data_IF_435932937176
#
_entry.id   IF_435932937176
#
_cell.length_a   1.000
_cell.length_b   1.000
_cell.length_c   1.000
_cell.angle_alpha   90.00
_cell.angle_beta   90.00
_cell.angle_gamma   90.00
#
_symmetry.space_group_name_H-M   'P 1'
#
loop_
_entity.id
_entity.type
_entity.pdbx_description
1 polymer ?
#
# COMPACT_ATOMS: atom_id res chain seq x y z
N UNK A 1 -21.08 -21.51 17.17
CA UNK A 1 -20.98 -21.57 15.81
C UNK A 1 -19.73 -20.56 16.01
N UNK A 2 -18.85 -21.11 14.12
CA UNK A 2 -17.70 -19.94 13.86
C UNK A 2 -18.41 -19.21 13.22
N UNK A 3 -17.95 -17.94 13.05
CA UNK A 3 -18.26 -17.03 12.00
C UNK A 3 -17.43 -16.97 10.58
N UNK A 4 -18.49 -17.08 9.76
CA UNK A 4 -17.84 -17.10 8.46
C UNK A 4 -16.44 -16.64 7.99
N UNK A 5 -16.76 -15.13 8.31
CA UNK A 5 -15.79 -13.85 7.64
C UNK A 5 -15.59 -13.01 8.92
N UNK A 6 -14.38 -13.15 8.72
CA UNK A 6 -13.25 -11.85 9.58
C UNK A 6 -13.12 -10.86 9.08
N UNK A 7 -13.51 -9.93 8.72
CA UNK A 7 -12.64 -8.00 8.00
C UNK A 7 -11.87 -7.59 9.05
N UNK A 8 -10.46 -7.53 8.33
CA UNK A 8 -9.84 -6.88 9.07
C UNK A 8 -9.18 -5.72 8.92
N UNK A 9 -9.35 -4.85 9.60
CA UNK A 9 -9.59 -3.29 9.86
C UNK A 9 -8.41 -3.36 11.07
N UNK A 10 -8.04 -1.88 11.56
CA UNK A 10 -7.47 -1.44 12.25
C UNK A 10 -8.35 -0.16 13.82
N UNK A 11 -7.42 -0.19 14.90
CA UNK A 11 -8.56 0.06 15.87
C UNK A 11 -8.63 1.49 15.24
N UNK A 12 -7.83 2.43 14.45
CA UNK A 12 -7.63 3.49 13.98
C UNK A 12 -7.55 3.65 12.79
N UNK A 13 -8.83 3.80 12.22
CA UNK A 13 -8.73 4.50 10.53
C UNK A 13 -8.78 5.66 10.99
N UNK A 14 -7.21 5.83 9.33
CA UNK A 14 -7.25 7.41 9.21
C UNK A 14 -8.31 7.86 8.47
N UNK A 15 -9.40 7.65 7.63
CA UNK A 15 -10.13 8.16 7.07
C UNK A 15 -11.08 6.70 7.18
N UNK A 16 -12.54 6.99 6.65
CA UNK A 16 -13.70 6.51 6.31
C UNK A 16 -13.28 5.08 5.58
N UNK A 17 -13.62 4.02 5.81
CA UNK A 17 -13.63 2.82 4.71
C UNK A 17 -14.81 2.92 3.96
N UNK A 18 -14.58 3.43 2.85
CA UNK A 18 -16.18 3.51 1.93
C UNK A 18 -16.42 1.83 1.36
N UNK A 19 -16.19 0.90 1.35
CA UNK A 19 -16.08 -0.08 0.93
C UNK A 19 -16.82 -0.90 1.99
N UNK A 20 -16.67 -0.36 3.22
CA UNK A 20 -17.05 -1.19 4.40
C UNK A 20 -18.72 -1.46 4.16
N UNK A 21 -19.77 -0.63 4.36
CA UNK A 21 -20.85 -0.94 3.92
C UNK A 21 -20.93 -1.43 2.97
N UNK A 22 -21.03 -1.63 1.97
CA UNK A 22 -21.33 -2.21 0.70
C UNK A 22 -20.52 -3.85 0.48
N UNK A 23 -19.66 -4.00 1.17
CA UNK A 23 -19.01 -5.50 1.71
C UNK A 23 -20.00 -5.97 2.35
N UNK A 24 -20.49 -5.20 3.61
CA UNK A 24 -21.15 -5.73 4.82
C UNK A 24 -22.14 -6.23 4.25
N UNK A 25 -22.97 -5.59 3.13
CA UNK A 25 -24.67 -5.81 2.68
C UNK A 25 -24.19 -6.90 1.83
N UNK A 26 -23.51 -6.98 1.31
CA UNK A 26 -23.30 -8.22 0.34
C UNK A 26 -22.95 -9.51 1.05
N UNK A 27 -22.08 -9.27 2.29
CA UNK A 27 -22.42 -10.81 3.08
C UNK A 27 -23.52 -10.96 3.42
N UNK A 28 -24.23 -9.84 4.14
CA UNK A 28 -25.44 -10.43 4.33
C UNK A 28 -26.15 -11.07 3.73
N UNK A 29 -26.38 -10.36 2.44
CA UNK A 29 -27.59 -10.87 1.45
C UNK A 29 -27.03 -12.13 0.79
N UNK A 30 -26.12 -12.64 0.84
CA UNK A 30 -25.16 -14.12 0.99
C UNK A 30 -25.36 -15.21 2.17
N UNK A 31 -26.52 -14.45 3.16
CA UNK A 31 -26.11 -15.41 4.34
C UNK A 31 -25.04 -15.60 5.18
N UNK A 32 -24.43 -14.98 4.68
CA UNK A 32 -22.64 -14.79 5.43
C UNK A 32 -22.59 -14.20 7.20
N UNK A 33 -22.50 -14.95 8.30
CA UNK A 33 -21.64 -14.32 9.12
C UNK A 33 -20.39 -13.56 9.34
N UNK A 34 -20.39 -12.11 9.70
CA UNK A 34 -19.06 -11.62 10.04
C UNK A 34 -19.15 -10.54 11.05
N UNK A 35 -17.57 -10.29 10.78
CA UNK A 35 -17.40 -9.23 12.12
C UNK A 35 -16.36 -8.23 11.31
N UNK A 36 -16.23 -7.11 11.93
CA UNK A 36 -15.07 -6.22 11.49
C UNK A 36 -14.21 -6.28 12.27
N UNK A 37 -12.76 -6.29 12.64
CA UNK A 37 -11.68 -6.66 13.95
C UNK A 37 -10.80 -5.85 13.51
N UNK A 38 -10.16 -5.24 14.46
CA UNK A 38 -8.64 -5.07 14.03
C UNK A 38 -7.61 -5.47 14.35
N UNK A 39 -6.64 -5.58 13.60
CA UNK A 39 -5.29 -6.41 13.63
C UNK A 39 -4.41 -6.10 14.82
N UNK A 40 -4.72 -4.48 15.25
CA UNK A 40 -3.38 -4.63 16.08
C UNK A 40 -4.26 -4.35 17.46
N UNK A 41 -5.79 -4.93 17.79
CA UNK A 41 -5.83 -5.68 18.77
C UNK A 41 -5.75 -7.02 19.00
N UNK A 42 -5.48 -7.04 20.52
CA UNK A 42 -4.69 -8.04 21.29
C UNK A 42 -5.91 -8.99 21.53
N UNK A 43 -7.27 -8.53 21.64
CA UNK A 43 -8.07 -9.28 22.57
C UNK A 43 -8.89 -9.95 21.64
N UNK A 44 -8.85 -10.07 20.76
CA UNK A 44 -8.93 -10.54 18.94
C UNK A 44 -8.75 -11.91 18.99
N UNK A 45 -9.72 -12.89 19.21
CA UNK A 45 -9.31 -14.27 18.75
C UNK A 45 -9.62 -14.44 17.19
N UNK A 46 -9.06 -14.59 16.37
CA UNK A 46 -8.53 -15.14 14.87
C UNK A 46 -9.42 -16.37 14.78
N UNK A 47 -9.17 -17.58 15.40
CA UNK A 47 -9.29 -18.92 14.90
C UNK A 47 -11.35 -18.86 15.12
N UNK A 48 -11.49 -17.99 15.48
CA UNK A 48 -13.28 -18.18 15.36
C UNK A 48 -13.94 -17.60 13.93
N UNK A 49 -12.97 -17.20 13.03
CA UNK A 49 -13.71 -16.83 11.60
C UNK A 49 -12.78 -18.17 10.86
N UNK A 50 -13.71 -18.59 9.86
CA UNK A 50 -13.15 -19.94 8.24
C UNK A 50 -12.80 -18.81 7.77
N UNK A 51 -12.85 -17.76 7.35
CA UNK A 51 -12.08 -17.12 6.32
C UNK A 51 -11.78 -15.70 7.15
N UNK A 52 -10.06 -15.52 6.74
CA UNK A 52 -10.03 -13.47 7.15
C UNK A 52 -9.59 -12.68 6.24
N UNK A 53 -10.08 -12.04 5.59
CA UNK A 53 -10.10 -10.96 5.05
C UNK A 53 -9.12 -9.89 4.90
N UNK A 54 -8.37 -9.41 4.76
CA UNK A 54 -8.11 -7.65 4.74
C UNK A 54 -8.48 -7.00 4.04
N UNK A 55 -8.66 -5.70 4.65
CA UNK A 55 -9.71 -4.76 4.61
C UNK A 55 -8.88 -3.41 4.71
N UNK A 56 -9.39 -3.05 5.51
CA UNK A 56 -8.66 -1.35 5.59
C UNK A 56 -7.63 -1.22 6.98
N UNK A 57 -6.87 -1.95 6.89
CA UNK A 57 -5.26 -2.58 8.04
C UNK A 57 -4.78 -1.13 7.24
N UNK A 58 -4.67 -0.18 7.21
CA UNK A 58 -4.40 0.90 6.58
C UNK A 58 -3.00 1.92 7.61
N UNK A 59 -2.78 1.84 8.84
CA UNK A 59 -1.91 2.25 10.12
C UNK A 59 -0.77 0.98 9.73
N UNK A 60 -0.77 -0.08 9.11
CA UNK A 60 0.48 -0.96 8.92
C UNK A 60 1.61 -0.27 8.83
N UNK A 61 2.03 0.36 7.31
CA UNK A 61 3.26 1.15 7.25
C UNK A 61 3.56 1.64 8.65
N UNK A 62 3.18 2.19 9.58
CA UNK A 62 3.52 2.58 10.51
C UNK A 62 4.70 1.28 11.65
N UNK A 63 3.73 0.34 11.19
CA UNK A 63 3.74 -0.95 12.20
C UNK A 63 4.29 -1.86 11.20
N UNK A 64 4.94 -2.03 10.52
CA UNK A 64 5.03 -3.01 9.25
C UNK A 64 5.65 -4.20 9.63
N UNK A 65 6.52 -4.22 10.77
CA UNK A 65 7.13 -6.00 11.08
C UNK A 65 5.82 -6.47 11.99
N UNK A 66 5.00 -5.45 12.80
CA UNK A 66 4.28 -6.36 13.75
C UNK A 66 3.07 -7.02 12.98
N UNK A 67 2.83 -5.77 11.87
CA UNK A 67 1.49 -6.53 10.82
C UNK A 67 1.95 -7.76 9.86
N UNK A 68 3.15 -8.09 10.14
CA UNK A 68 3.76 -9.19 9.38
C UNK A 68 4.06 -10.29 10.47
N UNK A 69 4.01 -9.98 11.40
CA UNK A 69 4.25 -11.11 12.32
C UNK A 69 2.98 -11.45 12.87
N UNK A 70 1.87 -10.30 12.86
CA UNK A 70 0.35 -10.72 12.94
C UNK A 70 -0.36 -11.67 11.79
N UNK A 71 0.28 -11.22 10.81
CA UNK A 71 0.09 -12.18 9.55
C UNK A 71 -0.01 -13.49 9.98
N UNK A 72 1.70 -13.64 10.16
CA UNK A 72 2.31 -15.34 10.38
C UNK A 72 1.85 -16.00 11.05
N UNK A 73 1.30 -15.11 12.51
CA UNK A 73 0.50 -15.64 13.30
C UNK A 73 -1.16 -15.93 13.49
N UNK A 74 -1.92 -15.51 12.65
CA UNK A 74 -2.68 -15.59 12.03
C UNK A 74 -3.30 -16.57 11.48
N UNK A 75 -1.93 -16.46 9.86
CA UNK A 75 -2.11 -17.87 9.10
C UNK A 75 -1.71 -19.48 9.76
N UNK A 76 -1.52 -19.54 10.67
CA UNK A 76 -1.15 -20.76 11.54
C UNK A 76 -2.71 -21.21 12.08
N UNK A 77 -3.77 -20.52 12.43
CA UNK A 77 -4.57 -20.90 13.30
C UNK A 77 -6.04 -20.27 12.49
N UNK A 78 -6.13 -19.47 11.18
CA UNK A 78 -7.35 -19.61 10.06
C UNK A 78 -6.81 -19.31 8.93
N UNK A 79 -7.67 -19.25 8.20
CA UNK A 79 -7.29 -18.82 6.35
C UNK A 79 -7.52 -17.29 5.92
N UNK A 80 -6.38 -17.15 5.94
CA UNK A 80 -5.92 -15.95 4.84
C UNK A 80 -6.83 -15.76 3.65
N UNK A 81 -7.57 -14.63 3.21
CA UNK A 81 -7.98 -14.90 1.55
C UNK A 81 -6.98 -14.59 0.77
N UNK A 82 -5.95 -13.69 1.32
CA UNK A 82 -4.99 -13.15 0.35
C UNK A 82 -3.50 -14.32 1.22
N UNK A 83 -3.14 -14.90 0.96
CA UNK A 83 -2.10 -16.24 1.26
C UNK A 83 -1.00 -15.19 2.17
N UNK A 84 -0.33 -15.80 3.30
CA UNK A 84 0.40 -15.17 3.90
C UNK A 84 1.54 -15.14 2.84
N UNK A 85 2.26 -15.90 1.78
CA UNK A 85 3.38 -15.44 1.00
C UNK A 85 2.77 -14.02 -0.17
N UNK A 86 1.68 -14.16 -0.14
CA UNK A 86 1.21 -13.04 -1.02
C UNK A 86 0.97 -11.77 -0.67
N UNK A 87 0.62 -11.63 0.93
CA UNK A 87 1.03 -10.73 1.88
C UNK A 87 2.30 -10.06 2.08
N UNK A 88 2.84 -10.93 2.61
CA UNK A 88 4.53 -10.69 2.59
C UNK A 88 5.30 -10.04 1.09
N UNK A 89 5.34 -10.48 0.13
CA UNK A 89 5.61 -9.72 -1.50
C UNK A 89 4.68 -9.02 -1.32
N UNK A 90 3.72 -8.26 -1.13
CA UNK A 90 3.11 -7.08 -1.43
C UNK A 90 3.16 -5.96 -0.33
N UNK A 91 3.61 -6.63 0.51
CA UNK A 91 3.75 -4.64 1.72
C UNK A 91 5.26 -4.12 1.21
N UNK A 92 6.16 -4.94 0.73
CA UNK A 92 7.06 -4.01 0.41
C UNK A 92 6.89 -4.29 -0.66
N UNK A 93 7.49 -2.71 -1.55
CA UNK A 93 7.20 -2.71 -3.00
C UNK A 93 8.35 -3.15 -3.96
N UNK A 94 9.22 -3.56 -3.20
CA UNK A 94 10.12 -4.29 -3.82
C UNK A 94 9.33 -5.32 -5.45
N UNK A 95 8.35 -5.64 -5.12
CA UNK A 95 7.53 -6.03 -5.77
C UNK A 95 7.45 -5.21 -7.20
N UNK A 96 7.68 -4.08 -7.16
CA UNK A 96 7.72 -3.48 -8.53
C UNK A 96 9.50 -3.74 -9.71
N UNK A 97 10.27 -4.04 -8.52
CA UNK A 97 11.27 -5.06 -9.27
C UNK A 97 10.96 -6.29 -9.77
N UNK A 98 9.80 -7.06 -9.28
CA UNK A 98 10.02 -7.84 -9.46
C UNK A 98 8.93 -8.31 -10.56
N UNK A 99 7.93 -7.52 -10.77
CA UNK A 99 7.03 -7.16 -11.97
C UNK A 99 7.51 -6.67 -13.56
N UNK A 100 8.50 -6.08 -13.24
CA UNK A 100 9.88 -5.50 -13.97
C UNK A 100 10.54 -6.19 -14.73
N UNK A 101 10.91 -7.05 -13.78
CA UNK A 101 11.68 -8.66 -14.26
C UNK A 101 10.86 -9.28 -15.29
N UNK A 102 9.37 -9.62 -14.77
CA UNK A 102 8.43 -10.39 -16.14
C UNK A 102 7.82 -9.56 -17.23
N UNK A 103 8.66 -8.36 -17.15
CA UNK A 103 8.22 -7.61 -18.34
C UNK A 103 7.08 -6.46 -18.24
N UNK A 104 6.65 -6.82 -17.11
CA UNK A 104 4.98 -6.20 -16.93
C UNK A 104 5.67 -4.54 -16.83
N UNK A 105 5.53 -3.24 -17.24
CA UNK A 105 5.81 -1.85 -17.03
C UNK A 105 5.53 -1.46 -15.99
N UNK A 106 6.46 -0.73 -15.17
CA UNK A 106 6.56 -0.10 -13.59
C UNK A 106 6.93 1.15 -13.99
N UNK A 107 6.60 2.17 -13.23
CA UNK A 107 7.57 3.32 -12.80
C UNK A 107 8.97 3.06 -12.94
N UNK A 108 9.57 3.61 -13.83
CA UNK A 108 11.34 3.52 -13.85
C UNK A 108 11.55 4.03 -12.13
N UNK A 109 12.11 2.73 -11.66
CA UNK A 109 12.55 2.95 -9.95
C UNK A 109 14.09 2.18 -9.75
N UNK A 110 14.20 3.36 -8.73
CA UNK A 110 15.34 2.56 -8.09
C UNK A 110 15.24 2.34 -6.68
N UNK A 111 15.89 1.54 -6.10
CA UNK A 111 15.70 0.75 -4.64
C UNK A 111 16.72 1.16 -4.38
N UNK A 112 16.53 1.77 -3.37
CA UNK A 112 18.05 2.15 -1.97
C UNK A 112 17.89 1.76 -0.94
N UNK A 113 18.59 0.61 -0.33
CA UNK A 113 18.71 -0.32 0.69
C UNK A 113 19.03 0.63 1.57
N UNK A 114 18.30 0.53 2.89
CA UNK A 114 18.64 0.71 4.51
C UNK A 114 20.13 0.16 4.79
N UNK A 115 20.69 2.04 5.09
CA UNK A 115 21.99 2.28 5.44
C UNK A 115 22.99 2.66 3.72
N UNK A 116 22.26 2.62 2.87
CA UNK A 116 23.34 3.33 1.70
C UNK A 116 23.52 4.84 1.77
N UNK A 117 24.76 4.82 1.35
CA UNK A 117 25.06 5.95 1.26
C UNK A 117 25.10 6.55 -0.48
N UNK A 118 24.24 6.25 -1.03
CA UNK A 118 23.67 6.84 -2.45
C UNK A 118 23.11 8.04 -2.04
N UNK A 119 23.50 9.09 -2.87
CA UNK A 119 22.53 10.16 -3.14
C UNK A 119 21.41 10.46 -4.02
N UNK A 120 20.85 11.78 -3.97
CA UNK A 120 19.81 11.61 -4.63
C UNK A 120 20.32 12.52 -5.91
N UNK A 121 20.77 13.39 -6.13
CA UNK A 121 21.58 13.39 -7.18
C UNK A 121 22.58 12.68 -7.90
N UNK A 122 23.72 11.73 -7.25
CA UNK A 122 24.26 10.58 -7.74
C UNK A 122 22.64 9.83 -8.99
N UNK A 123 21.43 9.33 -8.24
CA UNK A 123 20.94 8.99 -8.85
C UNK A 123 19.91 9.28 -10.34
N UNK A 124 19.70 10.71 -9.53
CA UNK A 124 18.98 11.72 -11.05
C UNK A 124 19.80 11.19 -12.22
N UNK A 125 21.12 11.54 -12.36
CA UNK A 125 22.53 12.24 -12.69
C UNK A 125 22.54 10.77 -13.60
N UNK A 126 22.62 9.55 -12.99
CA UNK A 126 22.76 8.56 -13.41
C UNK A 126 21.43 7.59 -14.52
N UNK A 127 20.17 8.31 -14.11
CA UNK A 127 19.10 7.92 -14.50
C UNK A 127 18.01 9.08 -15.64
N UNK A 128 19.12 9.94 -15.83
CA UNK A 128 18.52 11.51 -16.37
C UNK A 128 17.38 11.84 -15.95
N UNK A 129 16.95 11.69 -14.70
CA UNK A 129 15.82 12.46 -14.45
C UNK A 129 15.69 13.83 -13.85
N UNK A 130 14.46 14.27 -13.90
CA UNK A 130 14.77 15.68 -13.53
C UNK A 130 13.69 16.02 -12.57
N UNK A 131 12.38 15.26 -12.03
CA UNK A 131 11.84 15.16 -10.87
C UNK A 131 11.85 13.82 -10.64
N UNK A 132 11.83 13.51 -9.37
CA UNK A 132 11.95 12.20 -8.72
C UNK A 132 10.69 12.35 -6.84
N UNK A 133 10.14 11.29 -7.18
CA UNK A 133 9.30 10.68 -6.10
C UNK A 133 10.67 9.71 -5.08
N UNK A 134 10.12 10.12 -3.64
CA UNK A 134 11.38 9.28 -2.95
C UNK A 134 10.14 9.28 -1.96
N UNK A 135 9.92 7.88 -1.90
CA UNK A 135 9.31 7.26 -1.06
C UNK A 135 9.53 6.07 0.25
N UNK A 136 9.18 5.42 1.03
CA UNK A 136 9.50 4.37 1.97
C UNK A 136 9.03 3.00 1.21
N UNK A 137 9.65 1.75 1.17
CA UNK A 137 9.35 0.72 0.14
C UNK A 137 7.77 0.30 1.14
N UNK A 138 7.54 0.38 2.03
CA UNK A 138 6.84 -0.18 3.34
C UNK A 138 5.85 0.79 3.33
N UNK A 139 4.95 1.51 2.51
CA UNK A 139 3.99 2.88 2.47
C UNK A 139 2.40 2.59 2.07
N UNK A 140 1.58 3.93 2.17
CA UNK A 140 0.32 3.14 2.03
C UNK A 140 -0.32 5.12 2.29
N UNK A 141 -1.30 5.30 1.32
CA UNK A 141 -1.60 6.88 1.57
C UNK A 141 -0.70 8.21 1.35
N UNK A 142 0.41 7.65 0.71
CA UNK A 142 1.23 8.70 0.43
C UNK A 142 2.32 8.97 2.18
N UNK A 143 2.28 8.15 2.43
CA UNK A 143 3.31 7.88 3.73
C UNK A 143 4.34 8.35 3.66
N UNK A 144 4.86 9.34 4.21
CA UNK A 144 6.40 9.81 4.07
C UNK A 144 6.99 10.28 2.29
N UNK A 145 6.11 10.14 1.72
CA UNK A 145 6.24 10.41 0.05
C UNK A 145 6.38 11.85 0.25
N UNK A 146 7.62 12.05 -1.23
CA UNK A 146 8.06 13.68 -1.53
C UNK A 146 8.36 13.93 -2.89
N UNK A 147 7.83 14.31 -3.46
CA UNK A 147 7.99 15.10 -4.66
C UNK A 147 9.10 15.77 -4.42
N UNK A 148 10.31 15.68 -5.95
CA UNK A 148 11.63 16.47 -5.24
C UNK A 148 12.01 17.05 -7.12
N UNK A 149 11.28 18.71 -7.21
CA UNK A 149 11.74 19.17 -7.99
C UNK A 149 13.34 19.57 -8.18
N UNK A 150 14.02 20.27 -9.13
CA UNK A 150 15.29 20.50 -8.75
C UNK A 150 15.90 21.73 -8.07
N UNK A 151 14.32 22.76 -7.75
CA UNK A 151 14.59 23.77 -6.82
C UNK A 151 14.85 23.10 -5.03
N UNK A 152 14.12 21.74 -5.17
CA UNK A 152 13.77 21.41 -3.43
C UNK A 152 15.19 20.57 -3.36
N UNK A 153 16.22 20.34 -3.87
CA UNK A 153 17.27 18.93 -3.97
C UNK A 153 17.72 18.74 -2.45
N UNK A 154 18.29 20.30 -2.36
CA UNK A 154 18.42 20.06 -0.62
C UNK A 154 17.52 19.25 0.61
N UNK A 155 16.37 19.64 0.38
CA UNK A 155 15.37 18.87 1.03
C UNK A 155 15.09 17.56 0.65
N UNK A 156 15.15 17.38 -0.48
CA UNK A 156 14.94 15.82 -0.76
C UNK A 156 15.97 14.80 -0.51
N UNK A 157 17.31 15.54 -0.75
CA UNK A 157 18.40 14.92 -0.23
C UNK A 157 18.02 14.55 1.46
N UNK A 158 17.76 15.51 2.23
CA UNK A 158 17.46 15.27 3.38
C UNK A 158 16.76 14.34 3.91
N UNK A 159 15.54 14.41 3.53
CA UNK A 159 14.48 13.59 3.14
C UNK A 159 14.65 12.11 2.98
N UNK A 160 15.47 11.71 2.12
CA UNK A 160 16.31 10.46 1.31
C UNK A 160 16.75 10.05 2.27
N UNK A 161 17.92 10.85 3.02
CA UNK A 161 18.73 10.37 4.30
C UNK A 161 17.94 9.80 5.14
N UNK A 162 16.95 10.27 5.85
CA UNK A 162 16.06 10.15 6.58
C UNK A 162 15.40 9.29 6.64
N UNK A 163 15.12 8.61 5.11
CA UNK A 163 14.11 7.43 4.82
C UNK A 163 15.06 6.05 4.89
N UNK A 164 16.59 6.40 4.97
CA UNK A 164 17.43 5.43 4.69
C UNK A 164 18.27 5.09 5.81
N UNK A 165 18.12 5.52 6.65
CA UNK A 165 18.74 5.27 7.77
C UNK A 165 17.58 4.50 8.71
N UNK A 166 16.71 4.50 8.11
CA UNK A 166 15.52 3.45 8.77
C UNK A 166 15.16 2.25 7.89
N UNK A 167 14.74 2.73 6.69
CA UNK A 167 14.17 1.43 6.02
C UNK A 167 14.11 1.50 4.70
N UNK A 168 14.87 0.62 3.68
CA UNK A 168 14.28 0.49 2.40
C UNK A 168 13.49 1.85 1.85
N UNK A 169 13.88 2.28 0.59
CA UNK A 169 13.17 3.73 0.01
C UNK A 169 13.51 3.37 -1.24
N UNK A 170 12.20 3.78 -2.27
CA UNK A 170 12.41 4.32 -3.72
C UNK A 170 12.50 5.48 -3.64
N UNK A 171 12.93 5.44 -4.59
CA UNK A 171 13.40 6.82 -5.78
C UNK A 171 12.69 6.37 -7.33
N UNK A 172 11.84 7.26 -7.31
CA UNK A 172 10.88 6.78 -8.76
C UNK A 172 11.01 8.35 -9.91
N UNK A 173 10.98 8.07 -10.93
CA UNK A 173 10.93 8.96 -11.93
C UNK A 173 9.56 9.82 -11.56
N UNK A 174 9.14 10.99 -11.87
CA UNK A 174 8.11 11.60 -11.50
C UNK A 174 7.30 11.80 -13.23
N UNK A 175 6.64 11.55 -13.45
CA UNK A 175 5.50 10.92 -14.84
C UNK A 175 4.66 12.16 -14.48
N UNK A 176 4.82 13.62 -15.77
CA UNK A 176 3.75 14.35 -15.71
C UNK A 176 2.49 14.37 -16.19
N UNK A 177 2.24 13.09 -16.71
CA UNK A 177 1.00 12.36 -17.17
C UNK A 177 0.33 12.03 -16.24
N UNK A 178 0.33 12.21 -14.91
CA UNK A 178 0.00 11.84 -13.41
C UNK A 178 -1.07 13.37 -13.61
N UNK A 179 -0.42 14.19 -13.64
CA UNK A 179 -1.24 15.62 -13.64
C UNK A 179 -2.76 15.52 -14.66
N UNK A 180 -2.45 15.23 -16.18
CA UNK A 180 -2.74 15.26 -16.72
C UNK A 180 -4.43 14.39 -17.00
N UNK A 181 -4.12 13.24 -17.13
CA UNK A 181 -4.39 12.04 -17.00
C UNK A 181 -4.97 11.51 -15.98
N UNK A 182 -4.81 12.05 -14.52
CA UNK A 182 -4.52 10.85 -13.40
C UNK A 182 -4.13 9.38 -13.27
N UNK A 183 -4.21 8.93 -12.08
CA UNK A 183 -3.76 7.80 -11.96
C UNK A 183 -5.31 6.48 -12.14
N UNK A 184 -5.06 5.38 -12.62
CA UNK A 184 -6.84 4.50 -13.14
C UNK A 184 -6.17 3.64 -11.85
N UNK A 185 -7.04 2.59 -11.27
CA UNK A 185 -7.18 1.79 -10.51
C UNK A 185 -7.75 0.99 -10.65
N UNK A 186 -7.32 -0.31 -11.55
CA UNK A 186 -8.45 -1.31 -12.17
C UNK A 186 -8.65 -2.70 -11.03
N UNK A 187 -9.89 -2.80 -10.83
CA UNK A 187 -10.27 -3.48 -9.73
C UNK A 187 -10.84 -5.16 -10.46
N UNK A 188 -10.33 -6.27 -9.96
CA UNK A 188 -9.88 -7.15 -10.51
C UNK A 188 -10.72 -8.33 -9.20
N UNK A 189 -11.77 -9.12 -9.82
CA UNK A 189 -12.33 -10.10 -8.81
C UNK A 189 -12.63 -11.36 -9.51
N UNK A 190 -12.08 -12.36 -9.05
CA UNK A 190 -11.30 -13.75 -9.75
C UNK A 190 -11.01 -13.69 -11.10
N UNK A 191 -10.13 -13.29 -11.31
CA UNK A 191 -9.10 -12.52 -12.52
C UNK A 191 -10.18 -12.06 -13.60
N UNK A 192 -11.00 -11.32 -13.31
CA UNK A 192 -12.24 -10.39 -14.03
C UNK A 192 -12.08 -9.30 -13.48
N UNK A 193 -11.70 -8.53 -14.81
CA UNK A 193 -11.81 -6.54 -14.52
C UNK A 193 -13.40 -6.57 -14.36
N UNK A 194 -13.54 -5.63 -12.83
CA UNK A 194 -14.86 -5.55 -12.84
C UNK A 194 -15.12 -4.34 -12.86
N UNK A 195 -14.58 -2.91 -12.40
CA UNK A 195 -14.68 -1.68 -12.82
C UNK A 195 -13.40 -1.14 -12.90
N UNK A 196 -13.15 0.31 -13.06
CA UNK A 196 -11.98 1.14 -12.78
C UNK A 196 -12.59 2.20 -11.81
N UNK A 197 -11.09 3.19 -11.06
CA UNK A 197 -11.87 4.18 -10.40
C UNK A 197 -10.87 5.38 -11.07
N UNK A 198 -11.07 6.07 -11.71
CA UNK A 198 -9.83 7.60 -11.40
C UNK A 198 -9.83 8.07 -10.09
N UNK A 199 -8.12 8.34 -10.11
CA UNK A 199 -8.34 9.14 -8.60
C UNK A 199 -7.27 10.29 -9.20
N UNK A 200 -7.45 11.31 -9.01
CA UNK A 200 -6.62 12.49 -9.38
C UNK A 200 -5.54 12.79 -8.00
N UNK A 201 -4.52 13.29 -8.72
CA UNK A 201 -3.36 13.49 -7.41
C UNK A 201 -3.62 14.15 -6.40
N UNK A 202 -2.98 14.28 -5.05
CA UNK A 202 -3.03 15.01 -4.36
C UNK A 202 -1.82 15.77 -4.01
N UNK A 203 -2.02 16.62 -5.18
CA UNK A 203 -0.87 17.59 -4.94
C UNK A 203 -1.57 18.76 -4.71
N UNK A 204 -0.77 19.65 -3.28
CA UNK A 204 -1.69 20.88 -2.76
C UNK A 204 -2.34 20.91 -2.16
N UNK A 205 -2.65 20.17 -0.66
CA UNK A 205 -3.70 20.41 0.50
C UNK A 205 -5.08 20.03 -0.09
N UNK A 206 -5.12 19.49 -1.38
CA UNK A 206 -6.79 19.27 -1.24
C UNK A 206 -6.93 17.34 -0.93
N UNK A 207 -8.31 17.22 -0.66
CA UNK A 207 -9.06 16.34 -0.61
C UNK A 207 -8.56 15.44 -1.80
N UNK A 208 -8.73 13.79 -1.32
CA UNK A 208 -8.60 13.23 -2.24
C UNK A 208 -10.32 13.13 -3.36
N UNK A 209 -10.62 13.06 -4.48
CA UNK A 209 -11.25 12.98 -5.56
C UNK A 209 -11.08 11.99 -6.33
N UNK A 210 -12.36 10.80 -5.74
CA UNK A 210 -12.71 9.90 -6.57
C UNK A 210 -14.06 9.59 -7.44
N UNK A 211 -13.77 9.80 -9.15
CA UNK A 211 -14.54 9.44 -10.07
C UNK A 211 -14.83 8.14 -10.50
N UNK A 212 -15.97 7.69 -10.63
CA UNK A 212 -16.51 6.56 -11.75
C UNK A 212 -16.05 7.02 -13.13
N UNK A 213 -15.18 6.56 -13.54
CA UNK A 213 -15.10 6.47 -15.44
C UNK A 213 -15.63 5.29 -15.72
#
# INVERSE_FOLDING_TARGET
MRLDVALVSCRHLPEPDLDAAPLAAALTAAGLSFRVAAWDDRQVDWADARLTVLRSCWNYPRHAGAFVAWAEATAKITTLLNPLPVLRWNVHKRYLLDLESHGIPVTPTVMVLQGSITTLAQIRRERGWQEVVVKPAVSAASFRTMLVTPDEMSAGEAHLRGLVAQRDTLVQAYLPAVEEYGERALIWVEGRLTHAIRKTPRLSGQDESVSSD
#
